data_IF_417827997272
#
_entry.id   IF_417827997272
#
_cell.length_a   1.000
_cell.length_b   1.000
_cell.length_c   1.000
_cell.angle_alpha   90.00
_cell.angle_beta   90.00
_cell.angle_gamma   90.00
#
_symmetry.space_group_name_H-M   'P 1'
#
loop_
_entity.id
_entity.type
_entity.pdbx_description
1 polymer ?
#
# COMPACT_ATOMS: atom_id res chain seq x y z
N UNK A 1 -4.39 16.25 -3.44
CA UNK A 1 -5.74 15.02 -3.32
C UNK A 1 -6.87 16.03 -2.39
N UNK A 2 -8.02 15.32 -2.75
CA UNK A 2 -8.94 16.12 -1.88
C UNK A 2 -8.98 15.15 -0.75
N UNK A 3 -9.56 15.68 0.49
CA UNK A 3 -9.80 14.31 2.22
C UNK A 3 -10.45 13.27 1.30
N UNK A 4 -11.73 13.30 0.38
CA UNK A 4 -12.43 11.84 0.03
C UNK A 4 -11.64 11.41 -0.40
N UNK A 5 -11.07 11.56 -1.80
CA UNK A 5 -9.60 11.12 -2.32
C UNK A 5 -8.65 9.90 -1.26
N UNK A 6 -8.21 10.67 -0.15
CA UNK A 6 -7.52 10.26 0.19
C UNK A 6 -8.08 9.13 1.57
N UNK A 7 -8.88 9.38 1.80
CA UNK A 7 -10.30 8.55 2.50
C UNK A 7 -10.57 7.34 1.71
N UNK A 8 -11.05 7.70 0.43
CA UNK A 8 -11.14 6.25 -0.34
C UNK A 8 -9.72 5.28 -0.97
N UNK A 9 -9.35 6.02 -0.76
CA UNK A 9 -7.39 5.09 -1.04
C UNK A 9 -7.54 4.45 0.34
N UNK A 10 -7.32 5.04 1.53
CA UNK A 10 -7.50 4.34 2.83
C UNK A 10 -8.49 3.60 3.25
N UNK A 11 -9.80 3.44 2.31
CA UNK A 11 -10.86 2.32 2.66
C UNK A 11 -10.11 0.74 2.31
N UNK A 12 -9.59 0.72 1.54
CA UNK A 12 -8.48 -0.48 1.25
C UNK A 12 -8.02 -1.25 2.30
N UNK A 13 -7.97 -2.20 2.81
CA UNK A 13 -6.80 -2.88 3.17
C UNK A 13 -5.66 -3.06 3.29
N UNK A 14 -5.23 -3.63 1.70
CA UNK A 14 -3.77 -4.08 1.61
C UNK A 14 -3.54 -2.39 1.36
N UNK A 15 -3.88 -1.20 1.20
CA UNK A 15 -3.63 -0.11 1.16
C UNK A 15 -3.02 0.01 2.54
N UNK A 16 -3.86 -0.03 3.62
CA UNK A 16 -3.58 -0.03 5.38
C UNK A 16 -2.41 -0.56 5.24
N UNK A 17 -2.18 -1.86 4.76
CA UNK A 17 -1.21 -2.51 5.52
C UNK A 17 0.72 -2.41 4.83
N UNK A 18 0.12 -1.92 3.78
CA UNK A 18 1.61 -1.16 3.01
C UNK A 18 1.65 0.00 3.65
N UNK A 19 0.78 0.92 4.27
CA UNK A 19 0.94 2.18 4.70
C UNK A 19 1.94 1.82 6.11
N UNK A 20 1.19 1.18 6.68
CA UNK A 20 1.40 0.42 8.58
C UNK A 20 3.50 0.28 8.16
N UNK A 21 3.41 -0.43 6.79
CA UNK A 21 5.13 -1.31 6.91
C UNK A 21 5.69 0.24 6.63
N UNK A 22 5.13 1.01 5.61
CA UNK A 22 6.25 2.20 5.53
C UNK A 22 6.77 3.27 6.24
N UNK A 23 5.45 3.09 7.41
CA UNK A 23 5.35 4.30 8.59
C UNK A 23 6.49 3.13 9.53
N UNK A 24 7.18 2.19 9.33
CA UNK A 24 8.03 1.66 10.42
C UNK A 24 9.30 1.95 9.59
N UNK A 25 9.41 1.80 8.05
CA UNK A 25 10.75 2.16 7.59
C UNK A 25 10.63 2.03 6.22
N UNK A 26 11.43 2.62 5.15
CA UNK A 26 11.36 2.51 3.31
C UNK A 26 11.81 0.72 3.52
N UNK A 27 10.71 0.37 2.57
CA UNK A 27 11.16 -1.33 2.22
C UNK A 27 11.00 -1.00 0.56
N UNK A 28 11.86 -2.05 0.10
CA UNK A 28 11.54 -2.41 -1.06
C UNK A 28 10.55 -3.40 -1.60
N UNK A 29 10.08 -3.31 -2.65
CA UNK A 29 8.56 -3.63 -3.13
C UNK A 29 8.73 -5.08 -2.94
N UNK A 30 9.73 -5.80 -3.00
CA UNK A 30 9.60 -7.19 -2.55
C UNK A 30 9.48 -7.53 -1.62
N UNK A 31 9.70 -6.81 -0.55
CA UNK A 31 9.18 -7.58 0.74
C UNK A 31 7.97 -6.69 1.40
N UNK A 32 7.64 -6.03 0.95
CA UNK A 32 5.92 -5.68 0.75
C UNK A 32 5.03 -6.27 0.11
N UNK A 33 5.21 -7.35 -0.90
CA UNK A 33 4.74 -8.63 -1.82
C UNK A 33 4.90 -9.71 -0.74
N UNK A 34 6.09 -9.96 0.17
CA UNK A 34 5.69 -11.14 0.68
C UNK A 34 5.09 -10.87 1.88
N UNK A 35 5.02 -9.49 2.71
CA UNK A 35 4.63 -9.20 3.84
C UNK A 35 3.11 -9.00 3.58
N UNK A 36 2.69 -8.70 2.90
CA UNK A 36 1.10 -8.97 2.60
C UNK A 36 0.15 -9.79 1.96
N UNK A 37 1.13 -10.73 1.50
CA UNK A 37 0.51 -11.86 0.61
C UNK A 37 -0.17 -11.76 -1.19
N UNK A 38 0.54 -10.94 -1.92
CA UNK A 38 0.08 -9.36 -2.89
C UNK A 38 0.79 -10.37 -3.89
N UNK A 39 0.81 -10.29 -5.06
CA UNK A 39 1.69 -10.66 -6.37
C UNK A 39 2.16 -8.84 -6.57
N UNK A 40 2.94 -9.13 -7.53
CA UNK A 40 3.95 -7.82 -7.78
C UNK A 40 3.03 -7.02 -8.26
N UNK A 41 2.16 -7.33 -9.61
CA UNK A 41 1.75 -6.09 -9.98
C UNK A 41 0.65 -6.02 -9.43
N UNK A 42 0.25 -6.45 -8.13
CA UNK A 42 -1.64 -6.04 -7.53
C UNK A 42 -0.51 -5.16 -6.40
N UNK A 43 0.45 -5.38 -5.74
CA UNK A 43 1.21 -4.29 -4.87
C UNK A 43 1.42 -3.21 -5.65
N UNK A 44 2.07 -3.30 -6.79
CA UNK A 44 2.58 -1.72 -7.86
C UNK A 44 1.35 -1.20 -7.82
N UNK A 45 0.11 -1.50 -7.98
CA UNK A 45 -1.11 -1.16 -8.51
C UNK A 45 -1.83 -0.43 -6.97
N UNK A 46 -1.39 -0.50 -6.08
CA UNK A 46 -1.80 -0.69 -4.56
C UNK A 46 -0.75 1.05 -4.29
N UNK A 47 0.66 0.38 -4.49
CA UNK A 47 1.42 1.56 -4.61
C UNK A 47 1.49 2.94 -5.54
N UNK A 48 0.86 2.53 -6.40
CA UNK A 48 0.69 3.89 -7.54
C UNK A 48 -0.31 4.79 -6.87
N UNK A 49 -1.47 4.34 -6.26
CA UNK A 49 -2.15 5.39 -5.68
C UNK A 49 -2.61 5.84 -4.38
N UNK A 50 -1.26 5.61 -3.42
CA UNK A 50 -0.94 5.86 -2.72
C UNK A 50 0.18 7.05 -3.17
#
# INVERSE_FOLDING_TARGET
MSDAALWAALADPHRRAIVALLLERPRPVGEIVEACGLSQPSTSKHLRVL
#
